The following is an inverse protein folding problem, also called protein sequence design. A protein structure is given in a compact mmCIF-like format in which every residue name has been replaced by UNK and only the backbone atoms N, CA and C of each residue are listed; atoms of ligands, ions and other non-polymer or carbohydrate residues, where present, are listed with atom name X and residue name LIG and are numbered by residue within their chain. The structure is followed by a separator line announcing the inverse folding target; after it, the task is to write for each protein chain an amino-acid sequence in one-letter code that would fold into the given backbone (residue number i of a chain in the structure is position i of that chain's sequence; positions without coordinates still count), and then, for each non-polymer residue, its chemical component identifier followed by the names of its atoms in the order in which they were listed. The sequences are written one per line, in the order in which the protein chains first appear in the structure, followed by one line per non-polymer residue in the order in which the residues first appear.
data_IF_150275425640
#
_entry.id   IF_150275425640
#
_cell.length_a   1.000
_cell.length_b   1.000
_cell.length_c   1.000
_cell.angle_alpha   90.00
_cell.angle_beta   90.00
_cell.angle_gamma   90.00
#
_symmetry.space_group_name_H-M   'P 1'
#
loop_
_entity.id
_entity.type
_entity.pdbx_description
1 polymer ?
#
# COMPACT_ATOMS: atom_id res chain seq x y z
N UNK A 1 -0.17 6.35 -8.48
CA UNK A 1 -0.72 7.47 -8.53
C UNK A 1 -0.33 8.55 -7.08
N UNK A 2 1.24 7.91 -6.78
CA UNK A 2 1.43 8.23 -5.04
C UNK A 2 0.80 8.01 -4.04
N UNK A 3 0.52 6.71 -4.41
CA UNK A 3 -0.78 5.88 -3.03
C UNK A 3 0.49 5.51 -1.45
N UNK A 4 -0.62 5.18 -0.85
CA UNK A 4 0.29 5.43 0.21
C UNK A 4 -0.12 3.20 0.69
N UNK A 5 0.09 2.55 1.40
CA UNK A 5 0.46 1.38 1.15
C UNK A 5 -0.54 0.97 1.11
N UNK A 6 -1.99 1.27 1.48
CA UNK A 6 -2.95 1.01 1.04
C UNK A 6 -3.23 0.66 -0.73
N UNK A 7 -3.28 1.56 -1.09
CA UNK A 7 -3.39 1.41 -2.56
C UNK A 7 -2.62 0.85 -3.18
N UNK A 8 -1.10 0.91 -2.84
CA UNK A 8 -0.28 0.30 -3.79
C UNK A 8 -0.39 -1.07 -3.28
N UNK A 9 -0.83 -1.66 -2.24
CA UNK A 9 -1.65 -2.94 -2.35
C UNK A 9 -1.82 -3.81 -3.10
N UNK A 10 -3.27 -2.71 -3.20
CA UNK A 10 -4.01 -3.50 -4.08
C UNK A 10 -3.21 -2.97 -5.83
N UNK A 11 -2.70 -2.13 -5.92
CA UNK A 11 -1.93 -1.94 -7.04
C UNK A 11 -1.54 -3.47 -7.90
N UNK A 12 -0.39 -3.61 -6.79
CA UNK A 12 -0.04 -4.81 -6.52
C UNK A 12 -0.33 -6.14 -7.08
N UNK A 13 -1.92 -6.11 -6.20
CA UNK A 13 -2.70 -7.35 -6.78
C UNK A 13 -2.67 -7.34 -8.32
N UNK A 14 -3.55 -6.28 -8.47
CA UNK A 14 -3.66 -6.20 -9.84
C UNK A 14 -2.91 -6.58 -10.67
N UNK A 15 -1.23 -5.95 -10.65
CA UNK A 15 -0.15 -6.14 -11.38
C UNK A 15 -0.22 -7.39 -11.19
N UNK A 16 -0.22 -8.41 -10.24
CA UNK A 16 -0.04 -9.95 -10.46
C UNK A 16 -0.90 -11.09 -11.43
N UNK A 17 -1.88 -10.48 -12.44
CA UNK A 17 -2.85 -10.55 -12.81
C UNK A 17 -1.80 -11.07 -14.32
N UNK A 18 -2.27 -12.36 -14.92
CA UNK A 18 -1.30 -12.45 -16.32
C UNK A 18 -1.53 -11.76 -17.19
N UNK A 19 -1.82 -10.88 -17.44
CA UNK A 19 -1.70 -9.90 -18.55
C UNK A 19 -0.96 -8.71 -18.35
N UNK A 20 -0.40 -8.37 -16.83
CA UNK A 20 0.58 -7.34 -16.58
C UNK A 20 1.79 -7.79 -16.96
N UNK A 21 2.27 -7.85 -18.53
CA UNK A 21 3.52 -7.98 -18.70
C UNK A 21 4.16 -7.48 -18.97
N UNK A 22 4.42 -6.18 -18.55
CA UNK A 22 5.59 -4.98 -18.42
C UNK A 22 5.53 -4.63 -17.47
N UNK A 23 6.75 -3.78 -16.73
CA UNK A 23 7.13 -3.32 -15.21
C UNK A 23 5.84 -2.10 -15.12
N UNK A 24 5.05 -2.40 -14.34
CA UNK A 24 4.39 -1.24 -13.49
C UNK A 24 4.88 0.23 -13.23
N UNK A 25 4.54 0.56 -12.86
CA UNK A 25 4.62 2.12 -11.96
C UNK A 25 4.53 1.77 -9.87
N UNK A 26 4.84 0.62 -9.95
CA UNK A 26 4.99 0.34 -8.22
C UNK A 26 6.46 0.19 -7.31
N UNK A 27 6.76 1.30 -7.02
CA UNK A 27 7.45 1.69 -6.56
C UNK A 27 7.86 0.90 -5.20
N UNK A 28 8.77 1.13 -4.07
CA UNK A 28 8.91 0.61 -2.75
C UNK A 28 8.45 1.86 -1.90
N UNK A 29 7.26 1.75 -0.90
CA UNK A 29 6.72 3.20 0.04
C UNK A 29 7.77 4.00 0.28
N UNK A 30 8.90 3.49 0.49
CA UNK A 30 10.02 4.50 1.11
C UNK A 30 10.56 5.54 -0.23
N UNK A 31 10.48 5.27 -1.27
CA UNK A 31 10.30 6.21 -2.50
C UNK A 31 9.79 7.48 -2.35
N UNK A 32 8.87 7.42 -1.59
CA UNK A 32 7.48 8.58 -1.62
C UNK A 32 7.15 8.79 0.04
N UNK A 33 7.82 7.95 0.77
CA UNK A 33 6.92 8.37 2.52
C UNK A 33 7.96 7.53 2.90
N UNK A 34 8.92 8.61 4.17
CA UNK A 34 9.44 8.21 4.99
C UNK A 34 8.45 7.70 6.30
N UNK A 35 7.44 7.38 6.53
CA UNK A 35 6.58 6.51 6.77
C UNK A 35 5.56 6.44 6.35
N UNK A 36 5.15 5.01 6.01
CA UNK A 36 3.68 4.93 5.70
C UNK A 36 2.36 4.49 6.34
N UNK A 37 1.13 4.77 6.22
CA UNK A 37 0.41 4.30 7.06
C UNK A 37 -0.12 3.15 7.22
N UNK A 38 0.85 1.65 6.59
CA UNK A 38 0.46 0.45 6.63
C UNK A 38 1.88 -0.16 7.83
N UNK A 39 1.54 -0.84 8.50
CA UNK A 39 2.59 -1.69 9.56
C UNK A 39 3.77 -2.06 8.70
N UNK A 40 3.13 -2.83 7.76
CA UNK A 40 4.18 -3.41 6.99
C UNK A 40 4.35 -2.83 5.42
N UNK A 41 5.32 -2.18 5.16
CA UNK A 41 5.33 -1.21 4.11
C UNK A 41 5.60 -1.67 3.05
N UNK A 42 4.89 -2.25 1.74
CA UNK A 42 5.85 -2.46 0.57
C UNK A 42 7.38 -2.73 0.16
N UNK A 43 8.17 -2.94 0.24
CA UNK A 43 9.73 -3.32 0.05
C UNK A 43 9.95 -3.96 -1.37
N UNK A 44 11.13 -3.19 -2.22
CA UNK A 44 11.77 -3.69 -3.41
C UNK A 44 12.69 -4.76 -3.04
N UNK A 45 12.84 -5.58 -3.91
CA UNK A 45 13.97 -6.91 -3.47
C UNK A 45 14.51 -6.97 -5.23
N UNK A 46 15.46 -6.67 -4.84
CA UNK A 46 16.34 -7.25 -6.93
C UNK A 46 15.22 -6.81 -8.10
N UNK A 47 14.59 -5.21 -8.05
CA UNK A 47 13.36 -4.62 -8.81
C UNK A 47 12.48 -5.21 -8.78
N UNK A 48 12.01 -6.61 -7.98
CA UNK A 48 10.57 -7.14 -7.75
C UNK A 48 10.05 -6.54 -5.99
N UNK A 49 8.67 -6.98 -6.23
CA UNK A 49 7.98 -6.53 -4.99
C UNK A 49 6.79 -7.86 -4.85
N UNK A 50 7.12 -8.46 -3.47
CA UNK A 50 6.30 -9.49 -3.17
C UNK A 50 5.01 -9.07 -2.96
N UNK A 51 4.08 -9.96 -3.25
CA UNK A 51 2.48 -9.75 -2.87
C UNK A 51 2.19 -10.06 -1.60
N UNK A 52 1.84 -8.82 -0.95
CA UNK A 52 1.30 -9.28 0.53
C UNK A 52 0.37 -10.54 0.49
N UNK A 53 0.07 -11.04 1.77
CA UNK A 53 -0.41 -12.22 1.86
C UNK A 53 -1.48 -11.82 3.15
N UNK A 54 -2.82 -12.87 2.91
CA UNK A 54 -3.72 -12.96 4.03
C UNK A 54 -4.99 -11.76 3.29
N UNK A 55 -6.18 -11.91 3.86
CA UNK A 55 -7.74 -11.48 3.69
C UNK A 55 -7.24 -10.18 2.87
N UNK A 56 -8.42 -9.63 2.21
CA UNK A 56 -8.34 -8.54 1.64
C UNK A 56 -7.08 -7.98 0.76
N UNK A 57 -6.89 -6.37 1.18
CA UNK A 57 -5.13 -5.95 0.65
C UNK A 57 -4.10 -6.96 1.28
N UNK A 58 -3.82 -7.28 2.19
CA UNK A 58 -2.68 -8.18 2.97
C UNK A 58 -2.03 -7.24 3.67
N UNK A 59 -2.33 -5.76 3.79
CA UNK A 59 -1.59 -5.09 4.47
C UNK A 59 -2.94 -4.66 6.06
N UNK A 60 -2.04 -4.48 6.58
CA UNK A 60 -2.59 -3.88 8.09
C UNK A 60 -2.02 -2.17 8.68
N UNK A 61 -3.97 -1.92 8.59
CA UNK A 61 -3.46 -0.10 8.75
C UNK A 61 -2.40 0.11 10.43
N UNK A 62 -1.64 1.02 10.39
CA UNK A 62 -0.94 1.68 11.52
C UNK A 62 -1.75 3.03 11.77
N UNK A 63 -2.87 2.38 13.03
CA UNK A 63 -4.19 3.02 13.21
C UNK A 63 -2.89 4.64 14.05
N UNK A 64 -1.92 4.42 14.83
CA UNK A 64 -1.54 5.61 15.79
C UNK A 64 -1.44 6.32 14.83
N UNK A 65 -0.27 6.05 13.55
CA UNK A 65 0.19 6.91 12.71
C UNK A 65 -0.85 7.66 11.60
N UNK A 66 -1.99 6.56 11.52
CA UNK A 66 -3.13 6.89 10.51
C UNK A 66 -3.46 8.55 11.34
N UNK A 67 -3.61 8.16 12.54
CA UNK A 67 -4.53 9.32 13.14
C UNK A 67 -3.55 10.58 13.72
N UNK A 68 -2.06 10.05 13.71
CA UNK A 68 -0.84 11.36 13.53
C UNK A 68 -1.41 12.68 12.34
N UNK A 69 -1.31 11.87 11.06
CA UNK A 69 -1.46 12.49 10.20
C UNK A 69 -2.58 12.67 9.36
N UNK A 70 -4.11 12.62 9.95
CA UNK A 70 -5.29 12.66 9.84
C UNK A 70 -6.05 14.05 10.09
N UNK A 71 -5.93 14.99 9.19
CA UNK A 71 -6.26 16.36 9.43
C UNK A 71 -7.98 16.48 9.43
N UNK A 72 -8.92 15.60 9.23
CA UNK A 72 -10.15 15.22 9.61
C UNK A 72 -10.32 13.95 9.18
N UNK A 73 -11.88 13.72 9.97
CA UNK A 73 -12.28 12.17 10.41
C UNK A 73 -14.11 12.39 10.78
N UNK A 74 -14.75 11.98 9.53
CA UNK A 74 -16.52 12.15 9.97
C UNK A 74 -16.85 10.68 10.13
N UNK A 75 -17.41 10.06 11.45
CA UNK A 75 -18.03 8.73 11.13
C UNK A 75 -19.58 9.09 11.07
N UNK A 76 -20.59 8.76 9.92
CA UNK A 76 -21.19 8.29 9.34
C UNK A 76 -22.09 7.11 9.80
N UNK A 77 -23.26 7.52 10.90
CA UNK A 77 -23.97 6.21 11.14
C UNK A 77 -25.63 6.29 10.42
N UNK A 78 -26.43 5.51 10.20
CA UNK A 78 -27.52 5.22 9.27
C UNK A 78 -28.75 6.11 10.33
#
# INVERSE_FOLDING_TARGET
MLETGIGRAMNLALAGLPNFTITGDVSASERFWKKDVVTDPIRLENGQVRLPKGSGAGVHIDQSFLNDVSTSAITLRP
#
